data_IF_061927624325
#
_entry.id   IF_061927624325
#
_cell.length_a   1.000
_cell.length_b   1.000
_cell.length_c   1.000
_cell.angle_alpha   90.00
_cell.angle_beta   90.00
_cell.angle_gamma   90.00
#
_symmetry.space_group_name_H-M   'P 1'
#
loop_
_entity.id
_entity.type
_entity.pdbx_description
1 polymer ?
#
# COMPACT_ATOMS: atom_id res chain seq x y z
N UNK A 1 1.46 -1.08 -12.05
CA UNK A 1 2.26 0.12 -11.15
C UNK A 1 3.44 -1.10 -11.71
N UNK A 2 4.62 -0.61 -12.59
CA UNK A 2 5.95 -0.30 -12.54
C UNK A 2 6.82 -1.18 -11.54
N UNK A 3 6.73 0.01 -10.67
CA UNK A 3 7.75 -0.68 -9.43
C UNK A 3 7.07 -1.98 -8.80
N UNK A 4 6.10 -2.51 -8.78
CA UNK A 4 5.80 -3.78 -8.47
C UNK A 4 6.38 -4.94 -9.37
N UNK A 5 6.10 -5.01 -10.53
CA UNK A 5 7.30 -5.59 -11.81
C UNK A 5 8.91 -5.49 -11.07
N UNK A 6 9.24 -4.13 -10.88
CA UNK A 6 10.64 -4.15 -10.51
C UNK A 6 10.92 -4.75 -8.98
N UNK A 7 9.92 -4.91 -7.96
CA UNK A 7 10.49 -5.41 -6.98
C UNK A 7 10.29 -6.68 -6.80
N UNK A 8 8.87 -7.31 -7.76
CA UNK A 8 9.35 -8.78 -8.00
C UNK A 8 10.62 -9.36 -8.75
N UNK A 9 10.96 -8.69 -9.75
CA UNK A 9 12.63 -8.86 -10.23
C UNK A 9 13.50 -8.82 -9.47
N UNK A 10 13.74 -7.91 -8.81
CA UNK A 10 14.27 -8.57 -7.55
C UNK A 10 14.36 -9.09 -6.38
N UNK A 11 13.19 -9.54 -6.29
CA UNK A 11 12.65 -10.72 -5.42
C UNK A 11 13.28 -11.97 -6.23
N UNK A 12 14.11 -11.91 -7.40
CA UNK A 12 14.16 -13.38 -8.41
C UNK A 12 12.65 -13.94 -8.76
N UNK A 13 12.00 -12.91 -8.98
CA UNK A 13 10.37 -13.89 -9.51
C UNK A 13 10.03 -12.88 -10.60
N UNK A 14 9.20 -13.66 -11.38
CA UNK A 14 8.78 -13.30 -12.66
C UNK A 14 7.46 -13.04 -12.56
N UNK A 15 6.77 -12.93 -12.01
CA UNK A 15 5.50 -12.38 -11.55
C UNK A 15 5.14 -11.60 -10.22
N UNK A 16 4.13 -10.80 -10.24
CA UNK A 16 3.84 -10.02 -9.09
C UNK A 16 3.01 -10.99 -8.18
N UNK A 17 3.40 -10.85 -6.80
CA UNK A 17 2.55 -10.99 -5.48
C UNK A 17 2.26 -9.85 -4.98
N UNK A 18 1.06 -10.02 -4.04
CA UNK A 18 0.37 -8.65 -2.81
C UNK A 18 1.30 -8.22 -2.46
N UNK A 19 2.29 -8.50 -2.29
CA UNK A 19 3.68 -8.12 -1.00
C UNK A 19 4.12 -7.13 -1.89
N UNK A 20 4.57 -7.59 -3.22
CA UNK A 20 5.61 -6.19 -3.80
C UNK A 20 4.69 -5.07 -4.14
N UNK A 21 3.36 -5.12 -4.23
CA UNK A 21 2.45 -4.09 -4.14
C UNK A 21 2.54 -3.35 -3.03
N UNK A 22 1.82 -3.85 -1.64
CA UNK A 22 2.08 -3.80 -0.29
C UNK A 22 3.56 -3.18 0.04
N UNK A 23 4.53 -3.44 0.32
CA UNK A 23 5.77 -2.66 -0.03
C UNK A 23 6.23 -1.60 -0.35
N UNK A 24 5.83 -1.40 -1.51
CA UNK A 24 5.75 0.23 -2.09
C UNK A 24 4.95 1.09 -1.93
N UNK A 25 3.98 0.16 -1.81
CA UNK A 25 2.64 1.62 -1.85
C UNK A 25 2.80 3.00 -1.14
N UNK A 26 3.09 2.73 0.15
CA UNK A 26 3.77 4.11 0.88
C UNK A 26 4.26 4.67 0.64
N UNK A 27 5.51 4.22 -0.21
CA UNK A 27 6.31 5.23 -0.56
C UNK A 27 5.71 5.63 -2.04
N UNK A 28 5.12 5.00 -2.59
CA UNK A 28 4.89 5.75 -3.66
C UNK A 28 3.02 6.42 -3.85
N UNK A 29 2.51 6.28 -3.10
CA UNK A 29 1.15 7.14 -2.97
C UNK A 29 0.74 7.79 -1.46
N UNK A 30 1.56 7.56 -0.70
CA UNK A 30 1.44 8.81 0.38
C UNK A 30 1.57 10.64 -0.09
N UNK A 31 2.31 10.83 -0.64
CA UNK A 31 2.60 11.91 -1.53
C UNK A 31 1.87 12.91 -2.83
N UNK A 32 0.74 11.65 -3.02
CA UNK A 32 -0.39 11.65 -4.15
C UNK A 32 -1.80 11.78 -2.70
N UNK A 33 -1.88 12.02 -2.11
CA UNK A 33 -2.72 11.97 -0.96
C UNK A 33 -2.89 13.51 -0.81
N UNK A 34 -4.19 14.05 -1.34
CA UNK A 34 -4.60 15.37 -1.04
C UNK A 34 -5.45 15.62 0.75
N UNK A 35 -4.97 16.05 1.62
CA UNK A 35 -5.42 16.10 3.21
C UNK A 35 -6.40 17.04 2.72
N UNK A 36 -7.29 16.75 3.44
CA UNK A 36 -8.46 18.17 3.42
C UNK A 36 -7.65 18.81 5.01
N UNK A 37 -8.17 20.60 5.17
CA UNK A 37 -7.72 21.08 6.41
C UNK A 37 -7.85 20.74 7.78
N UNK A 38 -9.14 19.62 7.91
CA UNK A 38 -9.59 19.63 9.16
C UNK A 38 -8.67 17.77 9.46
N UNK A 39 -8.03 17.53 8.59
CA UNK A 39 -7.40 16.47 8.76
C UNK A 39 -6.24 16.00 9.24
N UNK A 40 -5.42 17.73 8.34
CA UNK A 40 -4.15 18.02 8.65
C UNK A 40 -4.19 18.83 10.10
N UNK A 41 -5.28 19.58 10.53
CA UNK A 41 -5.59 20.23 11.88
C UNK A 41 -5.29 19.02 13.25
N UNK A 42 -5.34 17.49 12.49
CA UNK A 42 -5.68 16.29 13.36
C UNK A 42 -4.16 15.26 13.17
N UNK A 43 -3.73 16.39 12.29
CA UNK A 43 -2.31 15.53 12.60
C UNK A 43 -2.06 14.06 11.85
N UNK A 44 -3.19 14.37 11.14
CA UNK A 44 -3.68 13.25 9.92
C UNK A 44 -2.31 12.38 8.84
N UNK A 45 -1.46 12.24 9.21
CA UNK A 45 -0.30 11.20 8.27
C UNK A 45 -1.14 10.47 7.08
N UNK A 46 -0.67 10.88 5.89
CA UNK A 46 -0.49 9.96 4.68
C UNK A 46 -0.08 8.63 4.83
N UNK A 47 0.68 8.26 5.23
CA UNK A 47 1.08 7.22 5.34
C UNK A 47 0.46 6.06 6.33
N UNK A 48 -0.35 6.80 7.30
CA UNK A 48 -1.59 6.18 8.42
C UNK A 48 -2.71 5.41 7.75
N UNK A 49 -3.12 6.55 6.64
CA UNK A 49 -4.26 6.80 5.68
C UNK A 49 -4.10 5.22 5.18
N UNK A 50 -2.86 5.22 4.63
CA UNK A 50 -2.09 4.31 3.31
C UNK A 50 -2.38 2.83 4.04
N UNK A 51 -1.94 2.86 5.45
CA UNK A 51 -1.42 1.62 6.19
C UNK A 51 -2.84 0.91 6.30
N UNK A 52 -3.88 1.99 6.95
CA UNK A 52 -5.13 1.59 7.19
C UNK A 52 -6.05 0.50 6.33
N UNK A 53 -5.69 1.18 5.15
CA UNK A 53 -6.31 1.15 3.60
C UNK A 53 -6.13 -0.72 3.64
N UNK A 54 -4.33 -0.56 3.12
CA UNK A 54 -4.07 -2.04 3.26
C UNK A 54 -4.13 -2.80 4.09
N UNK A 55 -4.77 -3.02 5.49
CA UNK A 55 -4.64 -3.84 6.06
C UNK A 55 -6.47 -3.78 6.53
N UNK A 56 -7.43 -3.17 6.03
CA UNK A 56 -8.67 -3.46 5.66
C UNK A 56 -9.18 -4.51 4.53
N UNK A 57 -7.78 -4.70 3.57
CA UNK A 57 -8.25 -5.05 2.29
C UNK A 57 -7.64 -6.77 2.28
N UNK A 58 -8.65 -7.49 2.73
CA UNK A 58 -8.44 -8.92 2.11
C UNK A 58 -7.17 -9.28 0.97
N UNK A 59 -6.69 -10.13 1.01
CA UNK A 59 -5.54 -10.45 -0.31
C UNK A 59 -6.72 -11.76 -1.05
N UNK A 60 -7.03 -11.88 -1.78
CA UNK A 60 -7.75 -12.72 -2.79
C UNK A 60 -6.82 -14.23 -2.35
N UNK A 61 -7.72 -15.23 -1.94
CA UNK A 61 -7.30 -16.53 -1.51
C UNK A 61 -6.46 -16.91 -0.36
N UNK A 62 -6.37 -15.68 -0.09
CA UNK A 62 -5.95 -15.52 1.89
C UNK A 62 -7.02 -15.86 2.57
N UNK A 63 -7.67 -17.22 3.21
CA UNK A 63 -8.75 -17.45 3.95
C UNK A 63 -8.56 -16.25 5.18
N UNK A 64 -9.53 -15.99 4.99
CA UNK A 64 -9.68 -15.08 5.98
C UNK A 64 -11.05 -15.23 7.28
N UNK A 65 -10.19 -15.94 7.74
CA UNK A 65 -11.19 -16.23 8.97
C UNK A 65 -11.19 -14.94 10.05
N UNK A 66 -12.54 -14.90 9.96
CA UNK A 66 -12.67 -13.95 11.23
C UNK A 66 -13.19 -14.75 12.65
#
# INVERSE_FOLDING_TARGET
MKGGKSKALLSDRDYVIPDDIKDIATATLAHRILLTPSARMREVEQENIIADVLDGISIPGASTKK
#
